data_IF_391727047392
#
_entry.id   IF_391727047392
#
_cell.length_a   1.000
_cell.length_b   1.000
_cell.length_c   1.000
_cell.angle_alpha   90.00
_cell.angle_beta   90.00
_cell.angle_gamma   90.00
#
_symmetry.space_group_name_H-M   'P 1'
#
loop_
_entity.id
_entity.type
_entity.pdbx_description
1 polymer ?
#
# COMPACT_ATOMS: atom_id res chain seq x y z
N UNK A 1 12.77 -15.35 2.17
CA UNK A 1 11.36 -15.73 2.09
C UNK A 1 11.06 -17.21 2.11
N UNK A 2 10.01 -17.56 2.83
CA UNK A 2 9.41 -18.51 2.75
C UNK A 2 8.24 -18.36 1.97
N UNK A 3 7.43 -18.55 0.75
CA UNK A 3 6.29 -18.47 -0.05
C UNK A 3 5.59 -20.08 0.39
N UNK A 4 4.99 -19.92 1.32
CA UNK A 4 3.88 -20.88 2.16
C UNK A 4 2.85 -21.54 1.03
N UNK A 5 2.29 -20.55 0.38
CA UNK A 5 1.22 -20.70 -0.83
C UNK A 5 0.97 -19.35 -1.74
N UNK A 6 0.13 -19.59 -2.82
CA UNK A 6 -0.45 -19.07 -3.33
C UNK A 6 -1.93 -19.15 -3.33
N UNK A 7 -2.65 -18.14 -3.78
CA UNK A 7 -4.39 -18.47 -4.10
C UNK A 7 -4.72 -17.62 -5.70
N UNK A 8 -4.63 -18.22 -6.77
CA UNK A 8 -4.87 -17.60 -7.80
C UNK A 8 -6.44 -17.78 -8.22
N UNK A 9 -7.47 -17.26 -8.09
CA UNK A 9 -8.75 -17.02 -8.05
C UNK A 9 -9.06 -16.30 -9.65
N UNK A 10 -10.19 -16.78 -10.06
CA UNK A 10 -10.44 -16.35 -11.54
C UNK A 10 -12.03 -16.47 -11.49
N UNK A 11 -12.75 -15.87 -12.34
CA UNK A 11 -14.36 -16.49 -12.14
C UNK A 11 -14.37 -17.33 -13.67
N UNK A 12 -13.59 -17.74 -14.36
CA UNK A 12 -13.85 -18.32 -15.60
C UNK A 12 -12.48 -19.25 -15.60
N UNK A 13 -12.11 -21.14 -16.14
CA UNK A 13 -11.02 -21.18 -16.68
C UNK A 13 -10.30 -20.86 -17.85
N UNK A 14 -10.89 -20.15 -18.43
CA UNK A 14 -10.09 -19.74 -19.42
C UNK A 14 -9.56 -17.99 -19.21
N UNK A 15 -10.24 -17.52 -17.76
CA UNK A 15 -9.44 -16.06 -17.53
C UNK A 15 -7.78 -16.61 -16.82
N UNK A 16 -7.73 -18.06 -16.59
CA UNK A 16 -6.48 -18.76 -16.16
C UNK A 16 -5.07 -18.31 -16.67
N UNK A 17 -4.84 -17.36 -16.54
CA UNK A 17 -3.07 -16.88 -17.54
C UNK A 17 -1.80 -17.30 -16.92
N UNK A 18 -1.44 -17.90 -17.89
CA UNK A 18 0.01 -18.79 -17.13
C UNK A 18 -0.06 -20.51 -16.62
N UNK A 19 -1.40 -20.53 -16.87
CA UNK A 19 -1.51 -22.27 -15.76
C UNK A 19 -0.66 -22.94 -16.27
N UNK A 20 -0.34 -23.08 -17.68
CA UNK A 20 0.71 -23.59 -17.99
C UNK A 20 2.03 -24.03 -17.27
N UNK A 21 2.36 -22.33 -17.47
CA UNK A 21 3.87 -22.15 -16.81
C UNK A 21 3.79 -22.48 -15.51
N UNK A 22 3.13 -21.93 -15.09
CA UNK A 22 2.53 -22.55 -13.57
C UNK A 22 2.88 -23.64 -12.69
N UNK A 23 1.86 -24.67 -13.75
CA UNK A 23 2.05 -26.55 -13.42
C UNK A 23 3.64 -26.97 -13.83
N UNK A 24 4.50 -25.99 -14.62
CA UNK A 24 6.18 -26.14 -14.86
C UNK A 24 7.11 -26.13 -13.66
N UNK A 25 6.24 -24.72 -13.31
CA UNK A 25 7.87 -24.23 -11.85
C UNK A 25 8.17 -25.72 -10.69
N UNK A 26 8.99 -26.00 -10.10
CA UNK A 26 9.18 -26.31 -9.02
C UNK A 26 8.46 -26.21 -7.88
N UNK A 27 7.54 -25.06 -7.88
CA UNK A 27 6.83 -24.25 -6.61
C UNK A 27 5.15 -24.48 -6.61
N UNK A 28 5.30 -25.67 -7.93
CA UNK A 28 3.57 -25.14 -8.68
C UNK A 28 2.67 -26.33 -6.97
N UNK A 29 3.23 -26.79 -6.65
CA UNK A 29 2.53 -27.71 -5.55
C UNK A 29 1.88 -26.69 -4.20
N UNK A 30 2.78 -25.59 -4.33
CA UNK A 30 1.92 -24.40 -3.56
C UNK A 30 1.09 -23.17 -4.17
N UNK A 31 0.68 -23.80 -4.98
CA UNK A 31 -0.29 -22.80 -5.84
C UNK A 31 -1.71 -23.39 -5.76
N UNK A 32 -2.50 -22.84 -5.87
CA UNK A 32 -4.64 -23.67 -5.45
C UNK A 32 -5.07 -22.31 -6.75
N UNK A 33 -5.66 -23.11 -7.62
CA UNK A 33 -6.00 -22.48 -8.67
C UNK A 33 -7.61 -22.69 -8.24
N UNK A 34 -8.34 -21.15 -8.14
CA UNK A 34 -10.11 -21.32 -7.43
C UNK A 34 -10.73 -20.81 -8.84
N UNK A 35 -11.62 -21.44 -9.80
CA UNK A 35 -12.65 -20.85 -10.64
C UNK A 35 -13.96 -20.75 -9.98
N UNK A 36 -14.65 -19.72 -9.44
CA UNK A 36 -15.86 -19.64 -9.17
C UNK A 36 -16.96 -19.98 -10.05
N UNK A 37 -16.43 -20.28 -11.91
CA UNK A 37 -17.84 -20.40 -12.39
C UNK A 37 -18.12 -21.96 -12.35
N UNK A 38 -16.87 -22.62 -11.69
CA UNK A 38 -17.14 -23.73 -11.58
C UNK A 38 -17.26 -24.34 -10.26
N UNK A 39 -17.94 -23.62 -9.40
CA UNK A 39 -18.47 -23.60 -8.23
C UNK A 39 -16.99 -23.87 -7.17
N UNK A 40 -15.31 -24.16 -7.82
CA UNK A 40 -14.16 -23.72 -7.02
C UNK A 40 -13.87 -22.62 -6.58
N UNK A 41 -14.35 -21.43 -5.76
CA UNK A 41 -14.33 -20.35 -4.88
C UNK A 41 -13.64 -20.54 -4.18
N UNK A 42 -12.65 -19.86 -3.63
CA UNK A 42 -11.55 -19.64 -2.76
C UNK A 42 -11.82 -19.97 -0.96
N UNK A 43 -11.80 -20.66 -0.77
CA UNK A 43 -12.51 -20.86 0.85
C UNK A 43 -11.51 -20.20 1.98
N UNK A 44 -11.58 -18.68 2.13
CA UNK A 44 -10.77 -18.04 2.63
C UNK A 44 -10.66 -18.20 4.13
N UNK A 45 -11.68 -18.76 5.02
CA UNK A 45 -11.83 -19.49 6.41
C UNK A 45 -10.92 -20.46 6.53
N UNK A 46 -11.00 -21.18 5.53
CA UNK A 46 -10.06 -22.44 5.28
C UNK A 46 -8.68 -22.45 5.12
N UNK A 47 -8.03 -20.98 4.10
CA UNK A 47 -7.17 -20.56 3.71
C UNK A 47 -6.10 -20.23 5.34
N UNK A 48 -7.12 -19.29 5.83
CA UNK A 48 -6.13 -19.03 6.84
C UNK A 48 -6.46 -19.34 8.18
N UNK A 49 -7.01 -20.72 8.44
CA UNK A 49 -7.28 -21.79 9.52
C UNK A 49 -5.69 -21.56 9.64
N UNK A 50 -5.34 -21.10 11.09
CA UNK A 50 -4.02 -21.67 11.56
C UNK A 50 -2.70 -20.69 11.18
N UNK A 51 -3.47 -19.47 10.20
CA UNK A 51 -2.49 -18.03 10.25
C UNK A 51 -2.47 -17.90 11.22
N UNK A 52 -1.45 -16.99 11.71
CA UNK A 52 -1.22 -16.00 12.91
C UNK A 52 -0.34 -15.11 12.56
N UNK A 53 0.70 -14.39 13.92
CA UNK A 53 1.27 -13.17 14.13
C UNK A 53 2.42 -12.73 13.09
N UNK A 54 2.56 -14.02 12.42
CA UNK A 54 4.69 -13.96 11.58
C UNK A 54 3.95 -14.24 10.40
N UNK A 55 2.95 -14.39 9.90
CA UNK A 55 2.54 -14.25 8.46
C UNK A 55 2.34 -13.04 7.78
N UNK A 56 2.58 -12.78 6.50
CA UNK A 56 2.59 -11.75 6.23
C UNK A 56 1.62 -12.52 4.81
N UNK A 57 0.40 -11.33 4.22
CA UNK A 57 -0.51 -11.73 3.35
C UNK A 57 -0.24 -10.39 2.34
N UNK A 58 -0.01 -10.97 0.86
CA UNK A 58 0.06 -10.36 -0.07
C UNK A 58 -1.25 -10.56 -1.03
N UNK A 59 -2.36 -9.71 -1.06
CA UNK A 59 -3.07 -9.29 -1.99
C UNK A 59 -3.29 -8.29 -3.32
N UNK A 60 -4.00 -8.99 -4.49
CA UNK A 60 -3.89 -8.39 -5.64
C UNK A 60 -5.43 -9.14 -6.61
N UNK A 61 -6.02 -8.06 -6.84
CA UNK A 61 -7.49 -7.93 -7.31
C UNK A 61 -8.23 -6.99 -7.41
N UNK A 62 -9.82 -7.27 -7.51
CA UNK A 62 -10.52 -6.69 -7.30
C UNK A 62 -10.92 -5.78 -5.73
N UNK A 63 -11.27 -5.00 -5.63
CA UNK A 63 -11.20 -4.21 -4.48
C UNK A 63 -12.08 -4.91 -3.25
N UNK A 64 -13.41 -5.53 -3.70
CA UNK A 64 -13.94 -6.41 -2.69
C UNK A 64 -13.63 -7.68 -2.37
N UNK A 65 -12.72 -8.19 -2.89
CA UNK A 65 -12.21 -9.57 -3.02
C UNK A 65 -11.05 -9.27 -1.94
N UNK A 66 -9.83 -7.90 -2.53
CA UNK A 66 -8.93 -7.74 -1.59
C UNK A 66 -9.47 -7.50 0.20
N UNK A 67 -10.11 -6.58 0.01
CA UNK A 67 -11.17 -6.53 1.23
C UNK A 67 -11.57 -7.34 2.14
N UNK A 68 -12.40 -8.71 1.40
CA UNK A 68 -12.76 -9.50 2.11
C UNK A 68 -11.15 -10.64 2.43
N UNK A 69 -10.18 -10.44 1.12
CA UNK A 69 -9.65 -11.31 2.10
C UNK A 69 -8.62 -10.71 3.34
N UNK A 70 -8.28 -9.53 3.52
CA UNK A 70 -7.81 -8.54 4.16
C UNK A 70 -8.65 -8.77 5.65
N UNK A 71 -10.03 -8.77 5.34
CA UNK A 71 -10.96 -8.66 6.80
C UNK A 71 -10.64 -10.31 7.78
N UNK A 72 -10.34 -11.45 6.57
CA UNK A 72 -10.80 -12.57 7.23
C UNK A 72 -8.78 -13.05 7.57
N UNK A 73 -8.18 -11.90 7.02
CA UNK A 73 -6.86 -12.39 7.77
C UNK A 73 -6.69 -11.67 8.81
N UNK A 74 -6.90 -10.22 8.84
CA UNK A 74 -7.19 -9.99 9.86
C UNK A 74 -7.75 -10.51 11.53
N UNK A 75 -8.84 -11.25 11.15
CA UNK A 75 -9.60 -12.01 12.11
C UNK A 75 -9.03 -12.74 12.65
N UNK A 76 -7.64 -13.68 11.46
CA UNK A 76 -6.90 -15.00 12.03
C UNK A 76 -5.93 -14.29 12.91
N UNK A 77 -5.58 -13.23 13.06
CA UNK A 77 -4.65 -12.71 13.81
C UNK A 77 -3.35 -11.82 13.26
N UNK A 78 -3.57 -11.84 12.35
CA UNK A 78 -2.42 -11.47 11.38
C UNK A 78 -2.32 -9.69 11.48
N UNK A 79 -1.50 -8.98 12.30
CA UNK A 79 -1.46 -7.47 12.30
C UNK A 79 -1.19 -6.86 11.06
N UNK A 80 -1.84 -5.62 11.19
CA UNK A 80 -2.44 -4.79 10.03
C UNK A 80 -0.83 -4.45 9.34
N UNK A 81 0.19 -4.33 9.90
CA UNK A 81 1.73 -4.16 9.19
C UNK A 81 2.36 -5.23 8.44
N UNK A 82 1.37 -6.46 8.19
CA UNK A 82 1.71 -7.72 7.43
C UNK A 82 0.22 -7.99 6.43
N UNK A 83 -0.27 -6.66 6.44
CA UNK A 83 -1.24 -6.72 4.96
C UNK A 83 -1.51 -6.10 4.05
N UNK A 84 -0.73 -6.36 2.63
CA UNK A 84 -0.20 -5.96 1.81
C UNK A 84 -1.57 -6.24 0.88
N UNK A 85 -1.42 -4.79 0.44
CA UNK A 85 -2.41 -4.98 -1.24
C UNK A 85 -1.33 -4.43 -1.92
N UNK A 86 -1.95 -4.75 -3.60
CA UNK A 86 -1.20 -4.37 -4.53
C UNK A 86 -2.38 -3.42 -5.60
N UNK A 87 -2.59 -2.14 -6.06
CA UNK A 87 -3.16 -1.83 -6.98
C UNK A 87 -2.83 -1.84 -8.23
N UNK A 88 -3.67 -1.81 -9.17
CA UNK A 88 -3.90 -2.03 -10.95
C UNK A 88 -4.35 -0.23 -11.07
N UNK A 89 -4.89 0.21 -10.31
CA UNK A 89 -5.50 1.21 -10.79
C UNK A 89 -5.34 2.17 -9.29
N UNK A 90 -5.50 3.50 -9.43
CA UNK A 90 -5.69 4.48 -8.29
C UNK A 90 -7.18 3.98 -7.77
N UNK A 91 -7.51 3.79 -6.48
CA UNK A 91 -9.07 4.08 -6.11
C UNK A 91 -9.43 5.00 -6.10
N UNK A 92 -10.61 5.20 -6.33
CA UNK A 92 -11.41 6.80 -6.11
C UNK A 92 -11.17 7.39 -4.65
N UNK A 93 -10.90 8.39 -4.69
CA UNK A 93 -10.60 9.11 -3.39
C UNK A 93 -11.60 10.18 -3.42
N UNK A 94 -11.89 10.78 -2.12
CA UNK A 94 -12.66 12.02 -2.03
C UNK A 94 -11.62 13.00 -2.35
N UNK A 95 -13.27 14.33 -2.46
CA UNK A 95 -12.20 15.29 -3.34
C UNK A 95 -11.74 16.34 -1.82
N UNK A 96 -10.27 16.20 -1.86
CA UNK A 96 -9.28 16.74 -1.17
C UNK A 96 -9.30 18.25 -1.39
N UNK A 97 -9.09 19.15 -0.21
CA UNK A 97 -9.19 20.30 -0.51
C UNK A 97 -7.16 20.75 -0.01
N UNK A 98 -6.66 21.00 -0.86
CA UNK A 98 -5.42 21.62 -0.73
C UNK A 98 -4.79 22.60 -0.52
N UNK A 99 -3.96 22.65 0.88
CA UNK A 99 -3.34 23.82 1.97
C UNK A 99 -1.97 23.70 1.32
N UNK A 100 -1.37 24.84 1.15
CA UNK A 100 -0.38 25.45 1.48
C UNK A 100 0.23 25.22 2.65
N UNK A 101 1.49 24.68 2.77
CA UNK A 101 2.02 23.89 3.82
C UNK A 101 3.86 23.85 3.88
N UNK A 102 4.32 23.47 5.23
CA UNK A 102 5.75 23.93 5.56
C UNK A 102 6.55 22.28 5.53
N UNK A 103 7.24 21.95 4.66
CA UNK A 103 8.11 20.91 5.63
C UNK A 103 9.48 21.44 6.13
N UNK A 104 9.74 20.59 7.91
CA UNK A 104 11.43 21.14 8.15
C UNK A 104 11.85 20.02 8.17
N UNK A 105 12.82 20.30 7.90
CA UNK A 105 13.84 18.71 7.39
C UNK A 105 14.84 18.87 8.90
N UNK A 106 14.26 18.10 9.19
CA UNK A 106 14.68 17.83 10.72
C UNK A 106 16.26 17.77 10.88
N UNK A 107 17.08 17.01 9.87
CA UNK A 107 18.63 17.40 10.53
C UNK A 107 18.77 18.69 10.23
N UNK A 108 18.69 19.03 9.28
CA UNK A 108 19.32 20.97 8.91
C UNK A 108 18.77 22.19 9.87
N UNK A 109 17.05 21.83 10.24
CA UNK A 109 16.16 22.53 10.53
C UNK A 109 15.63 23.82 9.30
N UNK A 110 16.08 23.49 7.86
CA UNK A 110 15.69 24.02 7.07
C UNK A 110 13.99 23.80 6.47
N UNK A 111 13.12 25.05 6.55
CA UNK A 111 11.97 24.84 6.27
C UNK A 111 11.59 24.97 4.65
N UNK A 112 10.94 24.64 4.25
CA UNK A 112 10.47 24.23 2.51
C UNK A 112 8.86 24.30 2.66
N UNK A 113 8.39 25.47 2.25
CA UNK A 113 7.41 25.61 1.73
C UNK A 113 6.91 24.99 0.45
N UNK A 114 5.83 24.09 0.50
CA UNK A 114 5.07 23.46 -1.03
C UNK A 114 3.44 24.28 -0.53
N UNK A 115 3.71 24.41 -2.06
CA UNK A 115 2.15 25.25 -2.48
C UNK A 115 0.95 24.12 -2.91
N UNK A 116 -0.48 24.87 -2.94
CA UNK A 116 -1.15 23.88 -3.32
C UNK A 116 -1.36 22.69 -4.47
N UNK A 117 -0.61 23.97 -5.34
CA UNK A 117 -0.66 22.93 -6.38
C UNK A 117 0.57 22.50 -7.02
N UNK A 118 1.44 22.06 -5.79
CA UNK A 118 2.93 21.36 -5.52
C UNK A 118 2.34 19.85 -4.89
N UNK A 119 3.19 18.82 -4.83
CA UNK A 119 3.53 17.74 -4.23
C UNK A 119 4.75 18.32 -2.97
N UNK A 120 4.72 17.27 -2.00
CA UNK A 120 6.00 17.58 -1.32
C UNK A 120 7.34 16.83 -1.52
N UNK A 121 7.00 16.20 -2.34
CA UNK A 121 8.34 15.69 -3.15
C UNK A 121 8.47 16.43 -4.46
N UNK A 122 7.73 17.18 -5.09
CA UNK A 122 8.08 18.17 -6.05
C UNK A 122 8.96 19.76 -5.36
N UNK A 123 8.53 20.17 -4.39
CA UNK A 123 9.03 20.98 -3.19
C UNK A 123 10.49 20.62 -3.15
N UNK A 124 10.40 19.53 -2.36
CA UNK A 124 12.19 18.80 -1.99
C UNK A 124 12.68 18.88 -3.33
N UNK A 125 12.31 18.40 -4.35
CA UNK A 125 13.37 18.31 -5.95
C UNK A 125 13.96 19.69 -6.13
N UNK A 126 12.98 20.33 -6.03
CA UNK A 126 13.17 21.44 -6.53
C UNK A 126 13.96 22.18 -5.81
N UNK A 127 13.91 22.04 -4.33
CA UNK A 127 15.27 22.43 -3.31
C UNK A 127 16.60 21.84 -3.38
N UNK A 128 16.62 20.87 -3.92
CA UNK A 128 17.68 20.05 -4.39
C UNK A 128 18.14 18.82 -3.69
N UNK A 129 16.91 18.23 -3.22
CA UNK A 129 17.11 16.96 -2.44
C UNK A 129 16.64 16.07 -3.29
N UNK A 130 17.15 14.91 -3.00
CA UNK A 130 17.45 13.71 -3.86
C UNK A 130 16.01 13.05 -2.80
N UNK A 131 14.41 12.83 -3.79
CA UNK A 131 13.69 12.20 -3.42
C UNK A 131 13.29 11.28 -4.64
N UNK A 132 12.90 10.02 -4.05
CA UNK A 132 12.97 8.87 -5.35
C UNK A 132 11.38 8.66 -5.23
N UNK A 133 10.74 8.95 -6.80
CA UNK A 133 9.39 9.17 -7.08
C UNK A 133 9.06 8.16 -8.28
N UNK A 134 8.04 7.36 -8.21
CA UNK A 134 7.96 6.39 -9.30
C UNK A 134 6.18 6.52 -9.69
N UNK A 135 5.24 6.33 -9.15
CA UNK A 135 3.86 6.19 -9.42
C UNK A 135 3.08 7.20 -9.50
N UNK A 136 3.92 8.40 -8.56
CA UNK A 136 3.67 9.62 -8.24
C UNK A 136 1.82 9.61 -7.36
N UNK A 137 0.76 8.12 -7.60
CA UNK A 137 -0.13 8.33 -7.17
C UNK A 137 -0.42 7.23 -6.22
N UNK A 138 0.57 7.56 -4.85
CA UNK A 138 0.54 6.99 -3.36
C UNK A 138 0.31 5.34 -3.58
N UNK A 139 0.66 4.70 -4.38
CA UNK A 139 0.50 3.31 -4.40
C UNK A 139 1.80 2.25 -4.29
N UNK A 140 2.91 3.31 -4.29
CA UNK A 140 4.09 2.34 -4.47
C UNK A 140 4.88 1.93 -3.85
N UNK A 141 4.85 3.63 -2.09
CA UNK A 141 5.72 3.70 -1.32
C UNK A 141 7.02 3.76 -1.31
N UNK A 142 7.51 4.44 -2.81
CA UNK A 142 9.05 4.60 -3.29
C UNK A 142 9.49 5.57 -2.22
N UNK A 143 8.25 6.70 -2.70
CA UNK A 143 8.85 7.94 -1.56
C UNK A 143 8.18 8.21 -0.65
N UNK A 144 8.12 7.41 0.11
CA UNK A 144 8.04 7.51 2.12
C UNK A 144 9.41 8.29 2.51
N UNK A 145 8.86 9.29 3.45
CA UNK A 145 10.02 9.23 4.09
C UNK A 145 9.51 9.19 6.17
N UNK A 146 10.50 10.17 6.91
CA UNK A 146 10.31 9.47 8.45
C UNK A 146 9.66 10.54 8.68
N UNK A 147 8.53 10.73 9.57
CA UNK A 147 7.89 11.71 10.27
C UNK A 147 8.63 11.87 11.85
N UNK A 148 9.09 13.40 12.04
CA UNK A 148 9.19 13.68 13.44
C UNK A 148 8.00 13.96 14.48
N UNK A 149 7.49 15.00 13.19
CA UNK A 149 6.42 15.93 14.04
C UNK A 149 5.43 15.84 13.06
N UNK A 150 3.80 16.45 13.19
CA UNK A 150 3.39 17.32 12.38
C UNK A 150 1.75 16.49 11.93
N UNK A 151 0.86 17.14 11.76
CA UNK A 151 -0.62 16.88 11.35
C UNK A 151 -0.48 16.41 9.99
N UNK A 152 -0.92 15.06 9.67
CA UNK A 152 -0.91 14.26 8.46
C UNK A 152 -2.27 13.99 7.70
N UNK A 153 -2.28 14.81 6.62
CA UNK A 153 -3.36 13.88 5.84
C UNK A 153 -3.10 12.87 4.94
N UNK A 154 -3.33 11.55 5.44
CA UNK A 154 -2.47 10.68 4.73
C UNK A 154 -3.82 10.73 3.38
N UNK A 155 -3.00 9.93 2.35
CA UNK A 155 -3.82 10.22 1.04
C UNK A 155 -3.02 8.89 0.00
N UNK A 156 -2.31 8.23 0.96
CA UNK A 156 -2.00 6.77 0.26
C UNK A 156 -2.73 5.77 0.77
N UNK A 157 -2.58 4.64 -0.64
CA UNK A 157 -3.19 3.57 -0.07
C UNK A 157 -1.68 2.25 0.43
N UNK A 158 -0.83 2.47 0.90
CA UNK A 158 0.60 1.87 0.78
C UNK A 158 0.67 1.39 2.27
N UNK A 159 0.75 2.73 3.32
CA UNK A 159 0.76 2.69 4.66
C UNK A 159 -0.14 2.18 5.69
N UNK A 160 -0.17 1.61 6.45
CA UNK A 160 -0.99 0.65 7.38
C UNK A 160 -0.73 2.01 8.21
N UNK A 161 -2.05 2.00 9.22
CA UNK A 161 -2.23 2.40 10.52
C UNK A 161 -1.13 2.74 11.17
N UNK A 162 -0.03 1.88 11.44
CA UNK A 162 1.18 1.73 12.51
C UNK A 162 2.09 2.92 11.69
N UNK A 163 1.90 2.54 10.52
CA UNK A 163 2.53 3.12 9.51
C UNK A 163 2.62 4.75 9.32
N UNK A 164 1.59 5.06 9.21
CA UNK A 164 1.31 5.95 9.24
C UNK A 164 1.25 7.42 10.40
N UNK A 165 1.79 6.39 11.88
CA UNK A 165 1.86 7.22 12.89
C UNK A 165 3.52 7.87 12.87
N UNK A 166 4.29 7.20 11.74
CA UNK A 166 6.07 7.70 11.50
C UNK A 166 6.21 7.79 10.52
N UNK A 167 5.36 7.55 9.38
CA UNK A 167 5.99 7.78 7.65
C UNK A 167 4.90 8.91 7.02
N UNK A 168 5.42 9.19 5.79
CA UNK A 168 4.59 10.12 4.58
C UNK A 168 4.84 9.45 3.74
N UNK A 169 3.86 9.79 2.54
CA UNK A 169 3.81 9.22 1.43
C UNK A 169 4.30 10.64 0.66
N UNK A 170 5.22 11.66 0.37
CA UNK A 170 5.27 12.94 0.12
C UNK A 170 5.18 12.91 -1.40
N UNK A 171 4.86 12.07 -2.53
CA UNK A 171 3.98 12.36 -3.63
C UNK A 171 2.30 12.66 -3.31
N UNK A 172 1.50 12.79 -2.04
CA UNK A 172 0.19 12.56 -2.22
C UNK A 172 -0.41 13.03 -0.74
N UNK A 173 0.24 12.72 0.35
CA UNK A 173 -0.11 13.03 1.38
C UNK A 173 0.45 14.79 1.56
N UNK A 174 -0.37 15.11 2.98
CA UNK A 174 -0.05 16.84 2.90
C UNK A 174 -0.17 16.59 4.08
N UNK A 175 -0.16 18.21 4.79
CA UNK A 175 -0.53 18.80 6.31
C UNK A 175 -2.01 19.14 6.03
N UNK A 176 -2.66 18.03 7.09
CA UNK A 176 -4.09 18.54 7.33
C UNK A 176 -5.06 19.85 7.56
N UNK A 177 -3.96 20.61 7.66
CA UNK A 177 -4.58 21.85 7.87
C UNK A 177 -3.89 22.74 6.88
N UNK A 178 -4.17 24.29 6.43
CA UNK A 178 -3.57 25.23 5.89
C UNK A 178 -2.34 25.60 6.78
N UNK A 179 -1.27 26.57 6.44
CA UNK A 179 -0.11 26.03 7.01
C UNK A 179 0.50 25.63 7.85
N UNK A 180 0.02 23.81 8.07
CA UNK A 180 0.41 23.09 8.99
C UNK A 180 2.18 22.67 8.36
N UNK A 181 2.74 22.94 9.56
CA UNK A 181 4.36 22.30 9.25
C UNK A 181 4.09 20.76 9.73
N UNK A 182 5.12 19.94 9.06
CA UNK A 182 5.21 18.64 9.03
C UNK A 182 6.79 18.56 9.26
N UNK A 183 7.24 17.68 10.03
CA UNK A 183 9.07 17.60 10.15
C UNK A 183 8.91 16.49 10.19
N UNK A 184 10.19 16.14 9.06
CA UNK A 184 10.33 14.70 8.37
C UNK A 184 11.92 14.65 9.17
N UNK A 185 12.39 13.79 8.75
CA UNK A 185 13.48 13.00 8.64
C UNK A 185 14.46 12.76 8.16
N UNK A 186 14.71 13.95 7.46
CA UNK A 186 15.48 14.48 6.11
C UNK A 186 16.80 15.53 6.52
#
# INVERSE_FOLDING_TARGET
>A
MCIRDSHYSVSNAEDLAFSADIGAFPWSGHVSQHVSSAGGRADLARIFAGAGSDDHVYVCGPDAYMDAVLAVAAGAGIPDDHLHREYFSVPEQPDYENYAFELLLGKSGRRIRVEADETASDALIANGYAVDVKCSDGLCGVCQCGVVSGDIEHRDFVLSQKQQQRMIILCQSRAAKEDGVIEIDM
#
